data_IF_499808436119
#
_entry.id   IF_499808436119
#
_cell.length_a   1.000
_cell.length_b   1.000
_cell.length_c   1.000
_cell.angle_alpha   90.00
_cell.angle_beta   90.00
_cell.angle_gamma   90.00
#
_symmetry.space_group_name_H-M   'P 1'
#
loop_
_entity.id
_entity.type
_entity.pdbx_description
1 polymer ?
#
# COMPACT_ATOMS: atom_id res chain seq x y z
N UNK A 1 1.08 13.12 16.72
CA UNK A 1 1.49 13.36 15.15
C UNK A 1 1.30 14.91 14.82
N UNK A 2 2.12 15.30 15.27
CA UNK A 2 2.46 17.12 15.07
C UNK A 2 3.16 17.26 13.41
N UNK A 3 2.34 18.13 12.46
CA UNK A 3 2.35 18.42 11.26
C UNK A 3 2.82 20.05 11.48
N UNK A 4 3.52 20.46 10.41
CA UNK A 4 4.44 21.55 10.63
C UNK A 4 4.80 21.69 9.19
N UNK A 5 4.37 23.07 8.66
CA UNK A 5 4.77 23.84 7.53
C UNK A 5 6.11 24.38 7.85
N UNK A 6 7.39 23.57 7.01
CA UNK A 6 8.97 24.40 6.96
C UNK A 6 8.80 25.05 5.31
N UNK A 7 9.25 26.36 6.26
CA UNK A 7 9.00 27.35 5.20
C UNK A 7 10.19 26.85 3.96
N UNK A 8 11.58 26.24 4.45
CA UNK A 8 13.13 26.05 3.75
C UNK A 8 12.34 24.94 2.96
N UNK A 9 11.48 24.10 3.34
CA UNK A 9 10.91 23.14 2.14
C UNK A 9 10.00 23.26 0.79
N UNK A 10 8.98 24.60 1.28
CA UNK A 10 7.99 25.08 0.87
C UNK A 10 8.53 25.47 -0.58
N UNK A 11 9.48 25.84 -0.76
CA UNK A 11 9.74 26.59 -1.94
C UNK A 11 10.43 26.10 -2.85
N UNK A 12 10.91 25.09 -2.89
CA UNK A 12 11.40 23.53 -3.61
C UNK A 12 10.23 23.57 -4.36
N UNK A 13 8.56 23.45 -3.80
CA UNK A 13 7.80 22.80 -4.14
C UNK A 13 7.23 23.83 -5.33
N UNK A 14 7.12 23.41 -7.35
CA UNK A 14 6.71 21.91 -7.50
C UNK A 14 7.58 21.33 -7.57
N UNK A 15 8.47 21.90 -8.09
CA UNK A 15 10.11 20.70 -8.34
C UNK A 15 10.68 19.86 -7.61
N UNK A 16 10.55 19.74 -6.51
CA UNK A 16 10.70 18.78 -5.69
C UNK A 16 9.46 18.60 -4.28
N UNK A 17 9.08 17.66 -3.74
CA UNK A 17 8.26 17.17 -2.88
C UNK A 17 8.98 17.30 -1.46
N UNK A 18 9.49 17.71 -0.72
CA UNK A 18 10.41 17.48 0.13
C UNK A 18 9.61 17.32 1.82
N UNK A 19 9.96 16.15 2.26
CA UNK A 19 8.99 15.63 3.30
C UNK A 19 10.34 15.85 4.53
N UNK A 20 10.33 16.20 5.62
CA UNK A 20 10.91 15.69 6.62
C UNK A 20 10.59 14.84 7.97
N UNK A 21 10.69 14.08 8.20
CA UNK A 21 9.94 13.20 9.27
C UNK A 21 11.15 12.93 10.42
N UNK A 22 10.36 13.66 11.90
CA UNK A 22 11.41 13.08 12.99
C UNK A 22 10.63 12.53 13.93
N UNK A 23 11.21 11.65 14.69
CA UNK A 23 10.63 10.59 15.70
C UNK A 23 11.63 10.73 16.77
N UNK A 24 10.57 11.31 18.14
CA UNK A 24 11.43 11.27 19.66
C UNK A 24 10.41 10.33 19.66
N UNK A 25 11.93 9.45 20.76
CA UNK A 25 11.60 7.87 21.63
C UNK A 25 11.39 8.38 23.13
N UNK A 26 10.59 7.48 23.58
CA UNK A 26 10.21 8.05 25.23
C UNK A 26 11.76 7.91 26.01
N UNK A 27 13.01 7.13 25.25
CA UNK A 27 13.91 7.32 25.97
C UNK A 27 14.86 8.75 25.65
N UNK A 28 14.64 9.61 25.01
CA UNK A 28 14.17 10.62 24.97
C UNK A 28 15.32 10.73 22.96
N UNK A 29 15.66 9.96 22.78
CA UNK A 29 16.95 9.52 21.20
C UNK A 29 15.56 10.29 20.38
N UNK A 30 16.39 10.95 19.26
CA UNK A 30 15.27 11.66 18.02
C UNK A 30 16.06 11.14 16.90
N UNK A 31 15.21 10.84 16.40
CA UNK A 31 16.05 10.44 14.49
C UNK A 31 14.98 11.29 13.58
N UNK A 32 16.26 11.63 12.51
CA UNK A 32 15.48 12.91 11.85
C UNK A 32 15.68 12.20 10.13
N UNK A 33 14.60 12.40 9.69
CA UNK A 33 15.26 11.91 8.13
C UNK A 33 14.22 12.91 7.07
N UNK A 34 14.98 13.27 5.64
CA UNK A 34 14.13 14.05 4.72
C UNK A 34 14.31 13.21 3.66
N UNK A 35 13.29 13.55 2.58
CA UNK A 35 13.03 12.49 1.73
C UNK A 35 12.85 13.89 0.43
N UNK A 36 13.43 14.31 -1.01
CA UNK A 36 13.24 15.83 -1.26
C UNK A 36 12.07 15.10 -2.65
N UNK A 37 12.26 13.71 -2.98
CA UNK A 37 11.25 13.04 -3.81
C UNK A 37 10.31 11.69 -3.44
N UNK A 38 9.38 11.37 -3.34
CA UNK A 38 8.70 10.48 -2.61
C UNK A 38 8.94 9.64 -3.94
N UNK A 39 8.81 7.99 -3.46
CA UNK A 39 9.10 6.89 -3.82
C UNK A 39 7.58 6.88 -5.03
N UNK A 40 7.55 6.49 -6.73
CA UNK A 40 6.77 6.41 -7.52
C UNK A 40 7.27 8.16 -8.44
N UNK A 41 7.77 9.47 -7.33
CA UNK A 41 7.59 10.54 -8.42
C UNK A 41 8.39 10.46 -9.99
N UNK A 42 8.48 10.92 -10.95
CA UNK A 42 9.16 11.07 -11.99
C UNK A 42 10.70 11.24 -12.02
N UNK A 43 10.80 11.69 -10.75
CA UNK A 43 12.07 11.77 -10.68
C UNK A 43 13.06 10.68 -9.56
N UNK A 44 11.85 9.67 -9.14
CA UNK A 44 12.61 8.34 -8.37
C UNK A 44 11.46 7.20 -9.17
N UNK A 45 11.22 6.63 -9.79
CA UNK A 45 10.09 5.57 -10.20
C UNK A 45 10.16 4.58 -10.03
N UNK A 46 9.12 4.15 -9.84
CA UNK A 46 9.23 2.73 -9.30
C UNK A 46 9.72 1.52 -10.32
N UNK A 47 10.47 0.37 -9.82
CA UNK A 47 10.85 -0.51 -10.81
C UNK A 47 9.51 -1.23 -10.86
N UNK A 48 9.51 -2.03 -11.98
CA UNK A 48 8.63 -2.91 -12.05
C UNK A 48 8.28 -4.05 -11.04
N UNK A 49 9.87 -4.45 -10.52
CA UNK A 49 9.67 -5.62 -9.61
C UNK A 49 9.07 -4.72 -8.00
N UNK A 50 8.79 -3.37 -7.84
CA UNK A 50 8.70 -2.47 -6.83
C UNK A 50 7.34 -2.77 -6.50
N UNK A 51 6.89 -2.02 -8.13
CA UNK A 51 5.29 -1.82 -8.32
C UNK A 51 4.21 -3.28 -8.26
N UNK A 52 4.78 -4.57 -8.76
CA UNK A 52 4.47 -5.69 -8.47
C UNK A 52 5.03 -6.56 -6.62
N UNK A 53 5.84 -5.95 -6.42
CA UNK A 53 5.63 -6.15 -4.92
C UNK A 53 4.47 -5.48 -3.85
N UNK A 54 4.42 -4.02 -4.44
CA UNK A 54 3.12 -3.57 -3.50
C UNK A 54 2.04 -4.09 -3.91
N UNK A 55 1.26 -4.15 -5.04
CA UNK A 55 0.71 -4.98 -5.57
C UNK A 55 0.09 -6.37 -4.65
N UNK A 56 1.59 -7.12 -4.54
CA UNK A 56 1.51 -8.52 -3.65
C UNK A 56 1.08 -8.11 -2.42
N UNK A 57 1.89 -7.20 -1.80
CA UNK A 57 1.46 -7.00 -0.31
C UNK A 57 0.04 -5.99 0.14
N UNK A 58 -0.97 -5.37 -1.22
CA UNK A 58 -1.90 -4.75 -0.77
C UNK A 58 -3.09 -5.82 -1.04
N UNK A 59 -2.69 -6.89 -2.18
CA UNK A 59 -3.70 -7.30 -2.46
C UNK A 59 -3.44 -8.98 -2.08
N UNK A 60 -2.95 -9.37 -1.52
CA UNK A 60 -2.87 -10.79 -0.50
C UNK A 60 -3.84 -11.31 0.76
N UNK A 61 -4.73 -9.73 0.90
CA UNK A 61 -5.57 -10.34 1.89
C UNK A 61 -7.00 -10.39 1.32
N UNK A 62 -6.85 -10.18 -0.01
CA UNK A 62 -8.50 -10.46 -0.74
C UNK A 62 -8.13 -11.41 -1.91
N UNK A 63 -6.78 -11.91 -2.49
CA UNK A 63 -6.40 -12.50 -3.64
C UNK A 63 -5.39 -13.45 -2.91
N UNK A 64 -5.77 -14.83 -3.96
CA UNK A 64 -5.05 -15.56 -3.38
C UNK A 64 -3.67 -15.45 -4.43
N UNK A 65 -2.64 -16.49 -4.05
CA UNK A 65 -1.32 -16.31 -5.13
C UNK A 65 -0.92 -16.95 -6.37
N UNK A 66 -2.36 -17.26 -6.55
CA UNK A 66 -2.00 -17.83 -8.64
C UNK A 66 -3.52 -16.90 -9.02
N UNK A 67 -4.18 -16.01 -7.98
CA UNK A 67 -4.84 -15.04 -8.97
C UNK A 67 -4.23 -13.62 -8.73
N UNK A 68 -3.59 -13.51 -7.95
CA UNK A 68 -2.52 -12.46 -8.29
C UNK A 68 -1.49 -12.77 -9.16
N UNK A 69 -0.99 -14.04 -9.36
CA UNK A 69 0.04 -13.87 -10.85
C UNK A 69 -0.82 -14.14 -11.63
N UNK A 70 -1.78 -14.67 -11.93
CA UNK A 70 -2.74 -14.12 -13.00
C UNK A 70 -3.05 -12.81 -13.85
N UNK A 71 -3.39 -12.24 -12.93
CA UNK A 71 -3.45 -10.50 -12.49
C UNK A 71 -2.59 -9.79 -13.31
N UNK A 72 -1.36 -9.97 -12.63
CA UNK A 72 0.07 -9.60 -12.55
C UNK A 72 0.50 -9.70 -14.37
N UNK A 73 0.13 -11.17 -14.96
CA UNK A 73 0.35 -11.69 -16.09
C UNK A 73 -0.35 -10.94 -17.39
N UNK A 74 -1.76 -10.67 -16.90
CA UNK A 74 -2.66 -9.73 -17.59
C UNK A 74 -2.11 -8.74 -17.66
N UNK A 75 -2.34 -7.95 -16.67
CA UNK A 75 -1.57 -6.86 -16.83
C UNK A 75 -0.36 -6.35 -17.40
N UNK A 76 0.83 -6.88 -17.54
CA UNK A 76 1.84 -6.83 -18.55
C UNK A 76 1.56 -7.06 -19.82
N UNK A 77 0.38 -7.78 -20.23
CA UNK A 77 0.25 -7.99 -21.61
C UNK A 77 -1.10 -7.15 -21.44
N UNK A 78 -1.50 -6.37 -21.59
CA UNK A 78 -2.70 -5.36 -21.28
C UNK A 78 -2.51 -4.90 -22.71
N UNK A 79 -1.55 -4.31 -23.70
CA UNK A 79 -1.68 -4.06 -25.31
C UNK A 79 -1.96 -5.31 -25.88
N UNK A 80 -1.66 -6.54 -25.75
CA UNK A 80 -2.10 -7.50 -26.28
C UNK A 80 -3.29 -8.45 -25.96
N UNK A 81 -4.38 -7.16 -24.77
CA UNK A 81 -5.37 -7.89 -24.78
C UNK A 81 -6.33 -7.83 -25.49
N UNK A 82 -7.79 -8.96 -26.17
CA UNK A 82 -8.62 -8.41 -27.14
C UNK A 82 -9.86 -7.68 -26.35
N UNK A 83 -9.97 -8.10 -24.88
CA UNK A 83 -10.97 -7.77 -23.93
C UNK A 83 -10.66 -7.40 -22.53
N UNK A 84 -10.55 -6.00 -22.10
CA UNK A 84 -10.52 -5.44 -20.88
C UNK A 84 -11.55 -6.04 -20.14
N UNK A 85 -12.41 -6.33 -20.05
CA UNK A 85 -13.58 -7.07 -18.97
C UNK A 85 -13.25 -8.13 -18.52
N UNK A 86 -12.01 -9.06 -19.19
CA UNK A 86 -11.52 -10.14 -18.57
C UNK A 86 -10.50 -9.94 -17.71
N UNK A 87 -10.49 -8.83 -17.26
CA UNK A 87 -9.39 -8.65 -15.95
C UNK A 87 -10.60 -8.93 -14.54
N UNK A 88 -11.74 -8.76 -15.08
CA UNK A 88 -12.94 -8.23 -13.69
C UNK A 88 -12.59 -9.67 -12.91
N UNK A 89 -13.42 -11.04 -13.63
CA UNK A 89 -13.22 -11.92 -12.67
C UNK A 89 -11.72 -12.12 -11.81
N UNK A 90 -10.45 -11.80 -12.17
CA UNK A 90 -8.98 -11.64 -11.41
C UNK A 90 -9.06 -10.79 -10.28
N UNK A 91 -9.92 -9.75 -10.49
CA UNK A 91 -9.72 -8.79 -8.99
C UNK A 91 -10.73 -8.62 -7.90
N UNK A 92 -11.77 -10.15 -8.57
CA UNK A 92 -12.88 -10.25 -7.41
C UNK A 92 -12.44 -11.12 -6.33
N UNK A 93 -12.79 -10.70 -5.36
CA UNK A 93 -12.40 -11.73 -4.15
C UNK A 93 -13.01 -12.41 -4.20
N UNK A 94 -12.66 -13.86 -4.45
CA UNK A 94 -13.12 -15.04 -4.09
C UNK A 94 -13.52 -14.86 -2.87
N UNK A 95 -14.96 -15.17 -2.54
CA UNK A 95 -15.37 -16.15 -1.27
C UNK A 95 -15.11 -16.87 -0.20
N UNK A 96 -13.81 -17.15 -0.67
CA UNK A 96 -13.43 -18.03 0.02
C UNK A 96 -12.40 -17.18 0.93
N UNK A 97 -13.18 -17.10 2.75
CA UNK A 97 -12.71 -16.26 3.69
C UNK A 97 -13.60 -14.87 4.26
N UNK A 98 -14.64 -15.55 4.48
CA UNK A 98 -15.13 -15.04 5.75
C UNK A 98 -14.93 -15.92 7.01
N UNK A 99 -13.70 -15.94 7.39
CA UNK A 99 -13.74 -16.28 8.81
C UNK A 99 -14.50 -15.53 10.11
N UNK A 100 -15.78 -16.29 9.88
CA UNK A 100 -16.92 -15.77 11.10
C UNK A 100 -15.95 -15.16 12.06
N UNK A 101 -16.00 -13.98 12.23
CA UNK A 101 -15.94 -13.97 13.72
C UNK A 101 -17.09 -14.35 14.96
N UNK A 102 -16.48 -15.29 15.14
CA UNK A 102 -17.21 -16.21 16.39
C UNK A 102 -17.67 -15.46 17.38
N UNK A 103 -18.89 -14.91 17.67
CA UNK A 103 -19.17 -14.25 18.95
C UNK A 103 -18.56 -14.79 19.64
N UNK A 104 -17.39 -14.15 20.67
CA UNK A 104 -17.30 -14.98 22.27
C UNK A 104 -18.18 -14.84 23.16
N UNK A 105 -18.60 -16.04 23.44
CA UNK A 105 -19.50 -16.31 24.68
C UNK A 105 -19.41 -15.33 25.60
N UNK A 106 -20.42 -14.44 26.07
CA UNK A 106 -20.68 -13.79 27.46
C UNK A 106 -21.22 -14.89 27.94
N UNK A 107 -20.85 -15.22 28.93
CA UNK A 107 -20.95 -16.01 29.89
C UNK A 107 -21.49 -15.32 30.97
N UNK A 108 -22.83 -14.98 31.26
CA UNK A 108 -24.05 -15.00 32.62
C UNK A 108 -23.60 -15.34 33.76
N UNK A 109 -22.86 -15.31 34.28
CA UNK A 109 -23.10 -16.10 35.84
C UNK A 109 -23.81 -15.21 36.32
N UNK A 110 -25.35 -15.66 36.81
CA UNK A 110 -25.95 -15.73 37.77
C UNK A 110 -25.88 -16.33 38.95
N UNK A 111 -25.80 -15.39 40.52
CA UNK A 111 -26.47 -15.60 41.49
C UNK A 111 -27.23 -14.72 42.18
#
# INVERSE_FOLDING_TARGET
IHVVKLPELEHRYPTTMPTRLTIRTAEGSTYSRQVDQPLGHPGHPLSDREVEDKLRRLASRRLDRPQLHRLLDFVWRLEAQQDIAAMMPLVMASALGSRALAPSGFCATTS
#
